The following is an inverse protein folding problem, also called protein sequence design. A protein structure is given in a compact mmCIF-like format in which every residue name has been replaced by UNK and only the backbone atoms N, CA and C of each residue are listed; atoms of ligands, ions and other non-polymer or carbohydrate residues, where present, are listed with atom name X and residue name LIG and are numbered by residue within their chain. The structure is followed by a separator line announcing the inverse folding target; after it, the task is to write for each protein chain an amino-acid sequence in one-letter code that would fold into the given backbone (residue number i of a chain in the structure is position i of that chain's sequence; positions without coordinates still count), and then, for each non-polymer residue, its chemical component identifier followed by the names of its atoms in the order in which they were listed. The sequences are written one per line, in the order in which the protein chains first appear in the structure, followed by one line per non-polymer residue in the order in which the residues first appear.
data_IF_954277759897
#
_entry.id   IF_954277759897
#
_cell.length_a   1.000
_cell.length_b   1.000
_cell.length_c   1.000
_cell.angle_alpha   90.00
_cell.angle_beta   90.00
_cell.angle_gamma   90.00
#
_symmetry.space_group_name_H-M   'P 1'
#
loop_
_entity.id
_entity.type
_entity.pdbx_description
1 polymer ?
#
# COMPACT_ATOMS: atom_id res chain seq x y z
N UNK A 1 39.23 6.30 54.43
CA UNK A 1 38.80 6.77 55.55
C UNK A 1 37.76 8.16 55.56
N UNK A 2 36.93 8.21 56.55
CA UNK A 2 35.52 9.06 56.52
C UNK A 2 35.30 9.81 55.99
N UNK A 3 34.47 10.27 55.15
CA UNK A 3 32.94 11.01 54.94
C UNK A 3 33.35 12.01 56.31
N UNK A 4 32.32 13.27 55.23
CA UNK A 4 31.13 14.82 56.28
C UNK A 4 30.40 14.84 55.13
N UNK A 5 29.03 14.85 54.67
CA UNK A 5 28.06 15.49 55.12
C UNK A 5 28.19 16.86 54.94
N UNK A 6 26.99 18.24 54.78
CA UNK A 6 25.35 17.17 55.39
C UNK A 6 24.84 18.49 54.29
N UNK A 7 23.44 18.35 54.09
CA UNK A 7 22.20 18.66 53.45
C UNK A 7 21.39 20.00 54.08
N UNK A 8 21.27 21.13 53.67
CA UNK A 8 19.67 21.73 53.59
C UNK A 8 19.44 22.48 52.19
N UNK A 9 18.52 22.16 51.66
CA UNK A 9 16.68 22.56 52.26
C UNK A 9 16.06 23.07 50.86
N UNK A 10 15.03 22.21 50.52
CA UNK A 10 14.68 22.92 49.50
C UNK A 10 13.46 23.47 49.73
N UNK A 11 13.40 24.65 48.78
CA UNK A 11 12.02 25.22 48.74
C UNK A 11 11.45 25.21 47.18
N UNK A 12 10.66 24.45 46.82
CA UNK A 12 9.89 24.71 45.70
C UNK A 12 8.39 24.97 46.57
N UNK A 13 8.12 26.01 46.41
CA UNK A 13 6.48 26.57 46.79
C UNK A 13 6.35 27.79 45.96
N UNK A 14 6.64 28.19 44.66
CA UNK A 14 6.31 29.22 43.49
C UNK A 14 6.55 28.71 42.09
N UNK A 15 5.98 27.69 41.69
CA UNK A 15 6.29 27.67 40.41
C UNK A 15 4.71 26.85 39.98
N UNK A 16 3.86 26.69 40.35
CA UNK A 16 1.96 26.83 40.03
C UNK A 16 1.67 27.63 39.13
N UNK A 17 1.43 27.84 38.20
CA UNK A 17 0.84 28.88 37.21
C UNK A 17 1.83 30.23 35.96
N UNK A 18 2.02 29.32 35.42
CA UNK A 18 1.89 29.95 33.84
C UNK A 18 3.19 28.77 33.18
N UNK A 19 2.53 27.69 32.57
CA UNK A 19 2.09 27.56 30.98
C UNK A 19 1.05 26.25 30.52
N UNK A 20 0.10 26.81 31.06
CA UNK A 20 -1.08 24.85 31.21
C UNK A 20 -2.01 26.44 29.60
N UNK A 21 -1.52 26.66 28.40
CA UNK A 21 -2.94 27.93 27.82
C UNK A 21 -2.10 27.69 26.52
N UNK A 22 -1.75 26.81 25.81
CA UNK A 22 -1.37 26.49 24.78
C UNK A 22 -1.68 25.04 24.42
N UNK A 23 -3.50 24.93 25.43
CA UNK A 23 -4.98 24.92 24.70
C UNK A 23 -4.54 24.21 22.86
N UNK A 24 -4.27 22.54 22.79
CA UNK A 24 -5.66 22.49 22.43
C UNK A 24 -6.47 22.36 21.24
N UNK A 25 -5.40 21.86 19.87
CA UNK A 25 -6.30 22.40 18.60
C UNK A 25 -5.57 21.30 17.59
N UNK A 26 -5.33 20.06 18.09
CA UNK A 26 -5.24 19.15 16.66
C UNK A 26 -5.54 17.67 16.80
N UNK A 27 -7.13 17.54 17.86
CA UNK A 27 -7.67 16.60 17.76
C UNK A 27 -8.11 16.20 16.04
N UNK A 28 -7.36 15.79 15.03
CA UNK A 28 -7.80 15.78 13.97
C UNK A 28 -8.53 14.48 13.99
N UNK A 29 -10.10 14.63 14.94
CA UNK A 29 -10.95 13.75 14.51
C UNK A 29 -11.53 13.58 12.88
N UNK A 30 -10.46 13.62 12.09
CA UNK A 30 -10.43 13.09 10.55
C UNK A 30 -11.86 11.92 10.80
N UNK A 31 -12.93 12.23 10.97
CA UNK A 31 -13.83 10.99 10.71
C UNK A 31 -13.11 10.53 9.11
N UNK A 32 -12.36 9.35 9.06
CA UNK A 32 -12.00 8.74 8.33
C UNK A 32 -13.23 8.46 7.69
N UNK A 33 -13.85 8.78 6.35
CA UNK A 33 -15.05 8.11 6.06
C UNK A 33 -14.49 7.20 5.04
N UNK A 34 -13.86 6.43 5.38
CA UNK A 34 -13.33 4.82 4.79
C UNK A 34 -14.75 4.02 4.79
N UNK A 35 -15.66 3.96 3.81
CA UNK A 35 -16.70 2.64 3.52
C UNK A 35 -15.85 1.94 4.18
N UNK A 36 -16.49 1.07 4.87
CA UNK A 36 -16.22 -0.20 5.46
C UNK A 36 -16.28 -1.78 4.22
N UNK A 37 -15.23 -2.03 3.81
CA UNK A 37 -15.24 -2.57 3.15
C UNK A 37 -15.32 -4.06 3.85
N UNK A 38 -15.61 -4.82 3.09
CA UNK A 38 -16.43 -6.48 3.62
C UNK A 38 -15.37 -7.42 3.36
N UNK A 39 -15.29 -8.19 4.86
CA UNK A 39 -14.68 -8.94 4.84
C UNK A 39 -14.23 -10.22 3.26
N UNK A 40 -13.00 -10.09 3.03
CA UNK A 40 -12.24 -10.89 1.68
C UNK A 40 -10.73 -9.70 1.30
N UNK A 41 -10.17 -10.67 0.31
CA UNK A 41 -9.08 -9.86 -0.41
C UNK A 41 -9.08 -8.93 -1.33
N UNK A 42 -8.58 -7.99 -1.03
CA UNK A 42 -8.36 -6.44 -2.04
C UNK A 42 -6.87 -6.52 -2.58
N UNK A 43 -7.20 -5.56 -3.87
CA UNK A 43 -5.98 -5.42 -4.37
C UNK A 43 -6.35 -4.20 -4.58
N UNK A 44 -5.44 -3.07 -4.36
CA UNK A 44 -5.57 -1.74 -4.37
C UNK A 44 -4.13 -1.46 -5.75
N UNK A 45 -4.78 -1.14 -6.76
CA UNK A 45 -4.15 -0.43 -7.73
C UNK A 45 -3.84 1.19 -8.03
N UNK A 46 -2.87 1.73 -8.07
CA UNK A 46 -2.97 3.15 -8.32
C UNK A 46 -2.20 3.55 -9.27
N UNK A 47 -2.86 3.98 -9.97
CA UNK A 47 -2.91 4.94 -11.14
C UNK A 47 -2.44 6.36 -11.25
N UNK A 48 -1.74 6.68 -11.90
CA UNK A 48 -1.74 8.14 -12.40
C UNK A 48 -3.08 8.96 -12.39
N UNK A 49 -4.41 8.03 -12.69
CA UNK A 49 -5.72 8.98 -12.63
C UNK A 49 -6.58 8.68 -11.22
N UNK A 50 -5.69 8.10 -10.32
CA UNK A 50 -6.34 7.77 -8.90
C UNK A 50 -6.48 5.86 -8.89
N UNK A 51 -6.50 5.86 -7.50
CA UNK A 51 -6.57 4.55 -6.99
C UNK A 51 -7.82 3.63 -7.52
N UNK A 52 -7.92 2.48 -7.96
CA UNK A 52 -8.69 1.21 -8.26
C UNK A 52 -8.55 0.33 -6.90
N UNK A 53 -9.76 -0.08 -6.06
CA UNK A 53 -9.67 -1.23 -5.59
C UNK A 53 -10.06 -2.39 -6.04
N UNK A 54 -9.74 -3.36 -6.24
CA UNK A 54 -10.65 -4.30 -6.53
C UNK A 54 -10.74 -5.50 -5.27
N UNK A 55 -12.17 -6.34 -5.06
CA UNK A 55 -12.07 -7.25 -4.15
C UNK A 55 -11.72 -8.61 -5.35
N UNK A 56 -11.45 -9.64 -4.93
CA UNK A 56 -10.32 -10.89 -5.39
C UNK A 56 -11.60 -11.95 -4.92
N UNK A 57 -11.94 -12.58 -5.80
CA UNK A 57 -13.12 -13.76 -5.55
C UNK A 57 -12.40 -14.88 -5.50
N UNK A 58 -11.34 -15.21 -4.75
CA UNK A 58 -10.19 -16.67 -4.29
C UNK A 58 -10.83 -18.15 -4.29
N UNK A 59 -12.32 -17.79 -3.91
CA UNK A 59 -13.03 -18.68 -3.73
C UNK A 59 -13.36 -19.14 -4.47
N UNK A 60 -13.59 -18.85 -5.38
CA UNK A 60 -14.54 -19.06 -7.20
C UNK A 60 -13.10 -19.35 -7.89
N UNK A 61 -12.22 -18.20 -8.45
CA UNK A 61 -10.92 -18.53 -9.02
C UNK A 61 -10.00 -18.44 -8.46
N UNK A 62 -9.73 -19.45 -7.72
CA UNK A 62 -8.10 -20.05 -7.40
C UNK A 62 -7.09 -19.40 -7.81
N UNK A 63 -6.79 -20.50 -8.88
CA UNK A 63 -6.29 -19.93 -9.79
C UNK A 63 -5.24 -19.02 -10.34
N UNK A 64 -6.29 -18.23 -10.99
CA UNK A 64 -6.49 -16.54 -11.65
C UNK A 64 -6.19 -15.55 -10.35
N UNK A 65 -6.42 -15.87 -9.23
CA UNK A 65 -6.55 -14.72 -8.25
C UNK A 65 -5.01 -15.13 -7.72
N UNK A 66 -4.72 -16.05 -7.30
CA UNK A 66 -2.85 -16.60 -6.83
C UNK A 66 -2.38 -16.51 -7.93
N UNK A 67 -2.34 -16.46 -9.11
CA UNK A 67 -1.71 -15.96 -10.11
C UNK A 67 -1.33 -14.42 -10.28
N UNK A 68 -2.60 -13.73 -9.90
CA UNK A 68 -2.76 -12.30 -9.76
C UNK A 68 -2.09 -11.87 -8.79
N UNK A 69 -2.27 -12.22 -7.77
CA UNK A 69 -1.42 -11.99 -6.69
C UNK A 69 0.26 -12.06 -6.61
N UNK A 70 0.31 -13.02 -7.23
CA UNK A 70 1.71 -12.96 -7.16
C UNK A 70 2.58 -12.80 -8.33
N UNK A 71 2.33 -12.60 -9.14
CA UNK A 71 2.68 -11.51 -10.13
C UNK A 71 2.88 -9.88 -9.68
N UNK A 72 1.04 -9.13 -8.79
CA UNK A 72 1.93 -8.03 -8.29
C UNK A 72 2.40 -8.04 -7.19
N UNK A 73 2.29 -9.05 -6.41
CA UNK A 73 3.71 -9.05 -5.30
C UNK A 73 5.32 -9.25 -5.57
N UNK A 74 5.14 -10.08 -6.73
CA UNK A 74 6.60 -10.05 -7.67
C UNK A 74 6.60 -11.44 -6.56
N UNK A 75 6.22 -12.46 -6.22
CA UNK A 75 6.38 -13.76 -5.67
C UNK A 75 6.68 -14.62 -6.60
N UNK A 76 6.11 -14.73 -8.12
CA UNK A 76 5.94 -15.59 -9.32
C UNK A 76 7.01 -14.94 -10.08
N UNK A 77 7.61 -15.91 -10.67
CA UNK A 77 8.38 -15.92 -12.05
C UNK A 77 8.02 -16.06 -12.65
N UNK A 78 8.13 -14.27 -14.10
CA UNK A 78 7.84 -14.35 -15.41
C UNK A 78 8.44 -13.82 -16.01
N UNK A 79 8.78 -14.11 -17.43
CA UNK A 79 9.78 -13.94 -18.62
C UNK A 79 9.46 -12.67 -19.21
N UNK A 80 10.31 -11.70 -19.13
CA UNK A 80 10.85 -10.92 -19.78
C UNK A 80 10.24 -11.29 -21.43
N UNK A 81 9.40 -10.41 -21.87
CA UNK A 81 9.08 -10.50 -23.46
C UNK A 81 10.45 -9.50 -24.34
N UNK A 82 10.70 -8.88 -24.11
CA UNK A 82 12.26 -8.24 -24.66
C UNK A 82 13.12 -8.52 -24.29
N UNK A 83 13.45 -9.11 -23.25
CA UNK A 83 15.03 -9.31 -22.75
C UNK A 83 14.77 -10.71 -22.87
N UNK A 84 13.72 -11.72 -22.86
CA UNK A 84 13.59 -13.66 -22.97
C UNK A 84 14.09 -13.46 -21.37
N UNK A 85 14.95 -13.04 -20.21
CA UNK A 85 14.78 -13.29 -19.28
C UNK A 85 14.02 -13.85 -18.11
N UNK A 86 14.08 -14.50 -17.68
CA UNK A 86 13.27 -14.60 -15.73
C UNK A 86 13.40 -13.66 -15.44
N UNK A 87 12.48 -13.10 -14.21
CA UNK A 87 12.31 -11.76 -13.33
C UNK A 87 11.30 -12.43 -12.55
N UNK A 88 11.73 -11.85 -11.28
CA UNK A 88 10.71 -12.29 -9.65
C UNK A 88 10.58 -10.77 -8.98
N UNK A 89 9.86 -10.06 -10.16
CA UNK A 89 9.47 -8.61 -9.03
C UNK A 89 8.21 -8.61 -9.55
N UNK A 90 7.71 -7.21 -8.90
CA UNK A 90 6.30 -7.11 -9.03
C UNK A 90 6.13 -6.64 -10.90
N UNK A 91 5.12 -7.07 -11.46
CA UNK A 91 4.56 -7.55 -12.60
C UNK A 91 4.13 -5.73 -13.57
N UNK A 92 3.34 -5.75 -12.62
CA UNK A 92 2.15 -4.97 -13.03
C UNK A 92 2.54 -3.16 -12.66
N UNK A 93 3.73 -3.16 -12.29
CA UNK A 93 4.14 -1.57 -11.95
C UNK A 93 4.80 -1.22 -13.35
N UNK A 94 3.94 0.19 -13.66
CA UNK A 94 4.76 0.53 -14.57
C UNK A 94 3.78 0.26 -16.20
N UNK A 95 3.13 -0.49 -15.76
CA UNK A 95 2.34 -0.96 -17.17
C UNK A 95 0.96 0.16 -17.33
N UNK A 96 0.79 0.23 -18.41
CA UNK A 96 -0.29 1.00 -19.62
C UNK A 96 -1.14 0.19 -19.44
N UNK A 97 -2.77 0.81 -19.24
CA UNK A 97 -3.54 0.56 -19.76
C UNK A 97 -3.82 0.47 -21.04
N UNK A 98 -2.98 -0.16 -22.17
CA UNK A 98 -3.30 0.22 -23.71
C UNK A 98 -4.35 -0.05 -24.71
N UNK A 99 -5.45 -0.61 -23.80
CA UNK A 99 -6.58 -0.35 -24.58
C UNK A 99 -8.10 0.33 -23.58
N UNK A 100 -8.51 1.34 -24.20
CA UNK A 100 -9.30 1.74 -23.66
C UNK A 100 -10.49 1.90 -24.17
N UNK A 101 -12.06 1.86 -24.26
CA UNK A 101 -13.20 1.81 -24.85
C UNK A 101 -13.74 2.18 -23.71
N UNK A 102 -14.69 3.81 -24.11
CA UNK A 102 -15.47 4.38 -23.85
C UNK A 102 -16.73 3.39 -23.38
N UNK A 103 -17.19 3.54 -22.23
CA UNK A 103 -18.78 2.93 -22.15
C UNK A 103 -18.48 1.21 -22.32
N UNK A 104 -17.24 0.28 -22.15
CA UNK A 104 -17.16 -0.67 -22.09
C UNK A 104 -16.12 -1.44 -21.29
N UNK A 105 -14.90 -0.89 -21.78
CA UNK A 105 -13.64 -1.82 -20.64
C UNK A 105 -12.14 -1.09 -21.02
N UNK A 106 -11.06 -1.25 -19.86
CA UNK A 106 -10.08 -1.18 -19.86
C UNK A 106 -9.29 -2.32 -20.12
N UNK A 107 -8.33 -2.38 -21.06
CA UNK A 107 -7.35 -3.53 -20.69
C UNK A 107 -5.78 -3.33 -20.17
N UNK A 108 -5.44 -4.07 -19.77
CA UNK A 108 -3.78 -3.83 -19.07
C UNK A 108 -2.74 -5.38 -18.84
N UNK A 109 -2.02 -4.81 -18.78
CA UNK A 109 -1.09 -6.22 -18.06
C UNK A 109 -0.20 -6.85 -19.16
N UNK A 110 0.04 -5.68 -19.95
CA UNK A 110 0.93 -6.36 -20.99
C UNK A 110 2.20 -5.61 -20.57
N UNK A 111 3.55 -6.11 -20.95
CA UNK A 111 4.57 -5.33 -20.69
C UNK A 111 5.00 -4.64 -21.86
N UNK A 112 4.65 -4.92 -23.13
CA UNK A 112 5.15 -4.70 -24.47
C UNK A 112 3.55 -3.55 -25.44
N UNK A 113 2.82 -3.30 -24.06
CA UNK A 113 1.43 -2.51 -24.67
C UNK A 113 0.75 -2.47 -25.69
N UNK A 114 1.15 -3.79 -26.40
CA UNK A 114 0.83 -4.68 -28.02
C UNK A 114 -0.66 -5.22 -27.98
N UNK A 115 -0.94 -5.51 -26.56
CA UNK A 115 -2.18 -6.52 -26.33
C UNK A 115 -1.80 -7.87 -26.70
N UNK A 116 -0.37 -8.31 -26.81
CA UNK A 116 -0.22 -9.38 -27.08
C UNK A 116 1.11 -10.39 -26.14
N UNK A 117 1.56 -9.29 -25.22
CA UNK A 117 2.88 -9.77 -24.24
C UNK A 117 1.90 -10.49 -22.65
N UNK A 118 2.66 -10.74 -22.03
CA UNK A 118 2.06 -11.21 -20.79
C UNK A 118 3.32 -12.18 -20.05
N UNK A 119 3.29 -13.06 -18.72
CA UNK A 119 4.00 -13.36 -18.01
C UNK A 119 4.84 -14.35 -18.77
N UNK A 120 4.60 -14.44 -20.08
CA UNK A 120 5.70 -15.84 -20.36
C UNK A 120 5.05 -17.15 -20.54
N UNK A 121 3.95 -17.17 -19.86
CA UNK A 121 3.22 -18.96 -19.47
C UNK A 121 1.59 -18.60 -19.53
N UNK A 122 1.06 -19.61 -19.81
CA UNK A 122 -0.29 -20.33 -19.82
C UNK A 122 -0.98 -20.93 -18.26
N UNK A 123 -1.81 -20.83 -18.08
CA UNK A 123 -2.00 -21.77 -16.48
C UNK A 123 -3.80 -22.32 -16.67
#
# INVERSE_FOLDING_TARGET
MNTFYINTGLSIKTFTVTLYLSAAAIFFSGTVWGGTFQEGLYAQMKTPKGEIVLRLYFKRAPLTVSNFVGLAEGSKDWKDPVTGKAKKTRFFDGLNFHRVIKDFMIQGGDPLATGTGGPGYTF
#
